data_IF_530966999717
#
_entry.id   IF_530966999717
#
_cell.length_a   1.000
_cell.length_b   1.000
_cell.length_c   1.000
_cell.angle_alpha   90.00
_cell.angle_beta   90.00
_cell.angle_gamma   90.00
#
_symmetry.space_group_name_H-M   'P 1'
#
loop_
_entity.id
_entity.type
_entity.pdbx_description
1 polymer ?
#
# COMPACT_ATOMS: atom_id res chain seq x y z
N UNK A 1 -32.75 8.94 39.76
CA UNK A 1 -31.56 9.75 39.13
C UNK A 1 -30.06 9.12 40.17
N UNK A 2 -29.11 8.75 39.03
CA UNK A 2 -27.99 8.79 39.78
C UNK A 2 -27.51 7.33 40.36
N UNK A 3 -27.49 6.26 39.41
CA UNK A 3 -26.29 4.89 38.99
C UNK A 3 -26.25 4.36 37.94
N UNK A 4 -25.46 5.00 37.08
CA UNK A 4 -25.09 4.79 35.51
C UNK A 4 -23.49 4.24 35.50
N UNK A 5 -23.44 5.42 36.49
CA UNK A 5 -21.28 6.02 36.10
C UNK A 5 -20.35 4.76 36.45
N UNK A 6 -20.78 3.29 36.97
CA UNK A 6 -19.70 2.49 37.36
C UNK A 6 -19.20 1.57 36.51
N UNK A 7 -20.07 1.08 35.71
CA UNK A 7 -20.11 0.17 34.38
C UNK A 7 -19.05 0.85 33.35
N UNK A 8 -18.83 2.37 33.20
CA UNK A 8 -17.74 2.44 31.85
C UNK A 8 -16.28 2.77 32.46
N UNK A 9 -16.05 2.50 33.63
CA UNK A 9 -15.16 2.74 34.24
C UNK A 9 -13.95 1.13 34.00
N UNK A 10 -14.38 0.02 33.44
CA UNK A 10 -13.44 -1.37 33.76
C UNK A 10 -13.01 -1.69 32.34
N UNK A 11 -13.91 -1.18 31.40
CA UNK A 11 -13.46 -1.50 29.97
C UNK A 11 -12.25 -0.37 28.75
N UNK A 12 -11.92 0.60 30.04
CA UNK A 12 -11.18 1.78 29.33
C UNK A 12 -9.33 1.63 29.57
N UNK A 13 -9.21 0.49 30.36
CA UNK A 13 -7.52 0.83 29.73
C UNK A 13 -7.20 0.64 28.91
N UNK A 14 -7.63 -0.53 28.13
CA UNK A 14 -7.31 -1.59 26.86
C UNK A 14 -7.68 -0.37 25.52
N UNK A 15 -8.43 0.75 25.64
CA UNK A 15 -8.27 0.87 24.39
C UNK A 15 -7.40 2.74 24.57
N UNK A 16 -6.93 3.19 25.78
CA UNK A 16 -6.38 4.24 26.62
C UNK A 16 -4.53 3.99 26.11
N UNK A 17 -4.16 2.66 26.21
CA UNK A 17 -2.55 2.18 25.71
C UNK A 17 -2.79 1.79 24.73
N UNK A 18 -3.64 1.91 23.27
CA UNK A 18 -4.12 1.74 21.96
C UNK A 18 -3.60 3.35 21.20
N UNK A 19 -4.16 4.43 22.12
CA UNK A 19 -4.45 5.85 21.51
C UNK A 19 -3.02 6.36 21.86
N UNK A 20 -2.24 6.02 23.36
CA UNK A 20 -1.15 6.39 23.31
C UNK A 20 0.70 5.82 22.58
N UNK A 21 0.24 4.62 22.23
CA UNK A 21 1.01 4.19 21.07
C UNK A 21 0.82 4.63 19.64
N UNK A 22 -0.49 5.36 19.25
CA UNK A 22 -0.73 6.07 18.26
C UNK A 22 -0.21 7.36 18.20
N UNK A 23 -0.60 8.29 19.96
CA UNK A 23 0.00 9.54 19.62
C UNK A 23 1.60 9.15 19.83
N UNK A 24 2.39 8.36 20.33
CA UNK A 24 4.00 8.12 20.22
C UNK A 24 4.66 8.33 18.80
N UNK A 25 3.88 7.63 17.98
CA UNK A 25 4.17 7.84 16.52
C UNK A 25 3.82 8.91 16.00
N UNK A 26 2.77 9.90 16.29
CA UNK A 26 2.48 11.31 16.15
C UNK A 26 3.71 12.35 16.30
N UNK A 27 4.63 11.89 16.81
CA UNK A 27 5.54 12.80 17.41
C UNK A 27 6.76 12.91 16.89
N UNK A 28 7.34 12.75 15.71
CA UNK A 28 8.26 12.84 14.84
C UNK A 28 8.38 13.71 13.81
N UNK A 29 8.54 14.91 13.88
CA UNK A 29 8.50 16.05 12.86
C UNK A 29 8.80 15.75 11.32
N UNK A 30 7.41 15.94 10.48
CA UNK A 30 7.33 16.77 9.47
C UNK A 30 8.51 16.95 8.26
N UNK A 31 8.30 15.78 7.48
CA UNK A 31 8.27 16.62 6.18
C UNK A 31 7.76 15.60 5.04
N UNK A 32 7.03 15.95 4.07
CA UNK A 32 6.45 15.68 2.78
C UNK A 32 4.98 15.09 3.36
N UNK A 33 3.89 15.69 3.57
CA UNK A 33 2.49 15.55 2.60
C UNK A 33 1.85 17.39 2.70
N UNK A 34 2.71 17.48 1.69
CA UNK A 34 1.49 18.44 0.97
C UNK A 34 0.07 18.00 0.56
N UNK A 35 -0.87 18.66 1.17
CA UNK A 35 -2.04 19.15 0.77
C UNK A 35 -3.14 18.13 0.52
N UNK A 36 -3.69 17.51 1.77
CA UNK A 36 -4.60 17.32 2.47
C UNK A 36 -6.13 17.89 1.53
N UNK A 37 -6.20 17.08 0.33
CA UNK A 37 -8.35 16.93 -0.06
C UNK A 37 -8.93 16.74 0.97
N UNK A 38 -9.61 17.96 1.58
CA UNK A 38 -10.41 17.40 2.38
C UNK A 38 -11.77 17.82 1.72
N UNK A 39 -12.74 16.53 2.02
CA UNK A 39 -14.11 16.38 1.01
C UNK A 39 -15.01 15.99 1.77
N UNK A 40 -15.90 16.93 2.55
CA UNK A 40 -17.15 16.92 3.15
C UNK A 40 -18.46 16.31 2.48
N UNK A 41 -19.03 15.57 3.49
CA UNK A 41 -20.04 14.56 2.63
C UNK A 41 -21.14 15.38 2.20
N UNK A 42 -21.44 15.14 0.75
CA UNK A 42 -22.82 15.18 0.44
C UNK A 42 -23.75 13.83 0.05
N UNK A 43 -24.49 13.50 0.58
CA UNK A 43 -25.18 12.55 0.59
C UNK A 43 -26.17 12.31 -0.79
N UNK A 44 -26.24 11.73 -1.68
CA UNK A 44 -26.63 11.30 -2.87
C UNK A 44 -26.19 10.56 -3.90
N UNK A 45 -24.99 10.16 -4.18
CA UNK A 45 -24.09 9.26 -5.35
C UNK A 45 -23.42 7.62 -5.01
N UNK A 46 -24.28 7.27 -5.41
CA UNK A 46 -23.92 5.57 -5.13
C UNK A 46 -22.63 5.72 -5.81
N UNK A 47 -21.60 5.08 -5.60
CA UNK A 47 -19.84 5.22 -5.74
C UNK A 47 -19.60 3.33 -6.53
N UNK A 48 -20.35 3.44 -7.20
CA UNK A 48 -20.14 2.21 -8.07
C UNK A 48 -19.56 2.72 -9.58
N UNK A 49 -18.73 2.41 -9.76
CA UNK A 49 -17.89 2.43 -10.87
C UNK A 49 -18.09 3.82 -11.70
N UNK A 50 -17.50 4.76 -11.46
CA UNK A 50 -16.94 6.11 -12.59
C UNK A 50 -16.04 4.96 -13.71
N UNK A 51 -16.37 5.10 -14.64
CA UNK A 51 -15.74 4.02 -15.52
C UNK A 51 -14.93 5.48 -16.43
N UNK A 52 -15.10 6.49 -16.71
CA UNK A 52 -14.93 7.59 -17.09
C UNK A 52 -12.92 7.92 -16.55
N UNK A 53 -12.67 7.45 -15.58
CA UNK A 53 -11.11 7.33 -15.36
C UNK A 53 -10.25 6.15 -16.27
N UNK A 54 -10.54 5.46 -17.05
CA UNK A 54 -10.41 4.68 -17.92
C UNK A 54 -9.57 4.92 -18.97
N UNK A 55 -10.66 6.07 -19.82
CA UNK A 55 -10.08 6.51 -21.00
C UNK A 55 -8.98 7.77 -20.96
N UNK A 56 -8.52 7.76 -19.90
CA UNK A 56 -7.26 8.91 -20.08
C UNK A 56 -5.83 8.16 -19.46
N UNK A 57 -6.18 7.04 -19.43
CA UNK A 57 -4.81 6.60 -19.21
C UNK A 57 -3.90 5.71 -20.18
N UNK A 58 -4.17 5.98 -21.86
CA UNK A 58 -3.38 5.06 -22.24
C UNK A 58 -1.87 5.15 -22.73
N UNK A 59 -1.22 6.33 -22.08
CA UNK A 59 0.12 6.45 -21.84
C UNK A 59 0.91 6.07 -20.36
N UNK A 60 0.23 5.77 -19.83
CA UNK A 60 0.51 5.38 -17.99
C UNK A 60 1.29 3.88 -17.91
N UNK A 61 2.62 4.01 -18.34
CA UNK A 61 3.06 2.53 -17.95
C UNK A 61 2.14 1.91 -17.10
N UNK A 62 1.90 0.73 -17.20
CA UNK A 62 1.77 -0.07 -16.19
C UNK A 62 2.61 -0.08 -15.10
N UNK A 63 2.45 0.33 -13.52
CA UNK A 63 3.51 0.07 -12.51
C UNK A 63 3.27 -1.36 -12.40
N UNK A 64 4.00 -2.49 -13.27
CA UNK A 64 4.08 -3.98 -12.40
C UNK A 64 5.13 -3.69 -11.30
N UNK A 65 4.32 -4.10 -10.20
CA UNK A 65 5.45 -4.42 -9.54
C UNK A 65 6.61 -5.42 -9.80
N UNK A 66 7.82 -5.06 -9.55
CA UNK A 66 9.16 -6.03 -10.34
C UNK A 66 9.06 -6.41 -8.71
N UNK A 67 8.10 -7.97 -8.66
CA UNK A 67 9.02 -8.93 -7.50
C UNK A 67 10.49 -9.16 -7.66
N UNK A 68 11.18 -8.80 -6.64
CA UNK A 68 12.58 -9.71 -6.36
C UNK A 68 12.28 -11.05 -6.89
N UNK A 69 12.83 -11.61 -7.66
CA UNK A 69 12.55 -13.24 -8.10
C UNK A 69 12.29 -14.42 -7.10
N UNK A 70 12.25 -13.85 -5.31
CA UNK A 70 12.33 -14.61 -4.65
C UNK A 70 10.99 -14.38 -3.43
N UNK A 71 10.36 -13.27 -3.54
CA UNK A 71 9.42 -12.95 -3.10
C UNK A 71 8.14 -13.63 -3.02
N UNK A 72 7.43 -14.82 -2.40
CA UNK A 72 6.28 -15.54 -1.86
C UNK A 72 5.13 -14.36 -1.44
N UNK A 73 3.91 -14.02 -2.15
CA UNK A 73 3.02 -13.74 -1.89
C UNK A 73 2.09 -14.40 -1.15
N UNK A 74 1.59 -13.90 0.16
CA UNK A 74 0.59 -14.53 0.67
C UNK A 74 -0.14 -14.03 0.85
N UNK A 75 -0.82 -12.53 1.17
CA UNK A 75 -2.34 -12.11 1.60
C UNK A 75 -2.64 -11.69 -0.10
N UNK A 76 -1.43 -11.24 -0.61
CA UNK A 76 -1.87 -10.10 -1.94
C UNK A 76 -2.27 -10.93 -3.34
N UNK A 77 -3.03 -10.84 -3.85
CA UNK A 77 -3.80 -12.01 -4.74
C UNK A 77 -3.43 -11.55 -6.09
N UNK A 78 -3.45 -10.27 -6.02
CA UNK A 78 -2.83 -9.50 -7.58
C UNK A 78 -1.65 -8.97 -7.77
N UNK A 79 -0.44 -9.45 -7.38
CA UNK A 79 0.71 -8.88 -7.38
C UNK A 79 1.58 -7.83 -8.59
N UNK A 80 0.91 -8.13 -9.57
CA UNK A 80 1.43 -7.81 -11.36
C UNK A 80 0.91 -6.17 -11.18
N UNK A 81 -0.37 -6.06 -10.41
CA UNK A 81 -0.63 -4.54 -10.84
C UNK A 81 -1.07 -4.15 -9.56
N UNK A 82 -0.53 -3.34 -8.71
CA UNK A 82 -0.36 -2.41 -7.63
C UNK A 82 -1.54 -1.44 -7.29
N UNK A 83 -2.49 -1.07 -8.45
CA UNK A 83 -3.55 -0.23 -8.59
C UNK A 83 -4.57 -1.55 -8.21
N UNK A 84 -4.89 -2.53 -8.45
CA UNK A 84 -5.40 -3.98 -8.28
C UNK A 84 -5.60 -4.19 -6.97
N UNK A 85 -3.98 -4.37 -6.20
CA UNK A 85 -3.79 -4.50 -4.86
C UNK A 85 -4.33 -3.32 -3.93
N UNK A 86 -4.53 -1.95 -4.81
CA UNK A 86 -4.89 -1.40 -3.64
C UNK A 86 -6.70 -1.28 -3.36
N UNK A 87 -7.27 -1.67 -4.51
CA UNK A 87 -8.63 -1.88 -4.86
C UNK A 87 -8.82 -3.06 -3.92
N UNK A 88 -7.87 -4.05 -3.56
CA UNK A 88 -8.12 -5.20 -2.70
C UNK A 88 -8.32 -4.88 -1.39
N UNK A 89 -7.36 -3.99 -1.03
CA UNK A 89 -6.92 -3.11 0.76
C UNK A 89 -8.13 -2.51 0.94
N UNK A 90 -9.11 -1.69 -0.28
CA UNK A 90 -10.22 -0.41 0.05
C UNK A 90 -11.43 -1.99 0.07
N UNK A 91 -11.48 -2.97 -0.63
CA UNK A 91 -12.18 -3.97 -0.50
C UNK A 91 -12.48 -4.53 0.57
N UNK A 92 -11.68 -5.31 0.69
CA UNK A 92 -11.26 -6.12 2.28
C UNK A 92 -11.27 -5.42 3.48
N UNK A 93 -10.76 -3.82 3.59
CA UNK A 93 -11.08 -3.05 4.66
C UNK A 93 -12.53 -2.32 4.81
N UNK A 94 -13.15 -2.41 3.51
CA UNK A 94 -14.94 -1.66 3.64
C UNK A 94 -15.61 -3.09 4.20
N UNK A 95 -15.21 -4.54 3.65
CA UNK A 95 -15.62 -5.12 4.25
C UNK A 95 -15.71 -5.67 6.06
N UNK A 96 -14.30 -5.56 6.61
CA UNK A 96 -13.78 -5.60 7.63
C UNK A 96 -14.42 -4.63 8.63
N UNK A 97 -14.74 -2.96 8.14
CA UNK A 97 -15.43 -1.90 8.96
C UNK A 97 -17.05 -2.34 9.00
N UNK A 98 -17.35 -2.79 7.40
CA UNK A 98 -19.06 -3.23 7.39
C UNK A 98 -19.72 -4.43 8.66
N UNK A 99 -18.74 -5.16 8.27
CA UNK A 99 -18.75 -6.68 9.16
C UNK A 99 -18.96 -6.60 10.96
N UNK A 100 -17.35 -5.23 11.04
CA UNK A 100 -17.28 -5.07 13.11
C UNK A 100 -18.30 -4.02 13.33
N UNK A 101 -18.92 -3.23 11.94
CA UNK A 101 -20.39 -2.59 12.73
C UNK A 101 -21.59 -3.31 13.05
N UNK A 102 -21.57 -4.23 12.09
CA UNK A 102 -22.91 -5.32 12.19
C UNK A 102 -22.56 -5.90 13.78
N UNK A 103 -21.58 -7.01 13.90
CA UNK A 103 -21.00 -7.07 15.26
C UNK A 103 -21.30 -6.49 16.16
N UNK A 104 -20.74 -5.11 16.23
CA UNK A 104 -21.15 -4.06 17.14
C UNK A 104 -22.39 -3.79 17.44
N UNK A 105 -23.18 -4.12 16.34
CA UNK A 105 -24.38 -3.49 16.79
C UNK A 105 -25.75 -5.17 17.35
N UNK A 106 -24.92 -5.97 16.64
CA UNK A 106 -25.71 -7.24 17.65
C UNK A 106 -25.36 -7.02 18.76
N UNK A 107 -23.65 -6.87 19.51
CA UNK A 107 -23.45 -7.29 20.78
C UNK A 107 -24.25 -5.87 21.56
N UNK A 108 -24.41 -5.24 20.72
CA UNK A 108 -24.97 -3.80 21.66
C UNK A 108 -26.84 -4.65 21.79
N UNK A 109 -27.17 -5.15 21.02
CA UNK A 109 -28.78 -5.88 21.18
C UNK A 109 -28.70 -6.80 22.19
N UNK A 110 -27.40 -7.60 22.51
CA UNK A 110 -27.65 -8.64 23.12
C UNK A 110 -27.27 -8.06 24.68
N UNK A 111 -27.11 -7.38 24.74
CA UNK A 111 -26.51 -6.33 26.06
C UNK A 111 -27.36 -5.49 26.58
N UNK A 112 -28.41 -4.94 26.00
CA UNK A 112 -29.75 -4.51 26.33
C UNK A 112 -30.44 -5.77 26.84
N UNK A 113 -30.31 -6.96 26.38
CA UNK A 113 -31.27 -8.15 27.08
C UNK A 113 -30.95 -8.37 28.24
N UNK A 114 -29.57 -8.19 28.39
CA UNK A 114 -28.69 -8.98 29.82
C UNK A 114 -29.63 -8.52 31.01
N UNK A 115 -30.01 -7.26 31.01
CA UNK A 115 -30.82 -6.64 32.66
C UNK A 115 -32.11 -7.58 32.77
N UNK A 116 -32.76 -7.63 31.50
CA UNK A 116 -34.35 -8.42 31.56
C UNK A 116 -33.83 -9.64 32.00
N UNK A 117 -32.90 -10.90 31.62
CA UNK A 117 -32.64 -11.80 32.37
C UNK A 117 -32.36 -11.82 33.37
N UNK A 118 -31.50 -11.35 34.30
CA UNK A 118 -30.81 -11.13 35.26
C UNK A 118 -32.45 -10.83 36.60
N UNK A 119 -32.90 -9.48 35.85
CA UNK A 119 -33.88 -9.42 36.54
C UNK A 119 -35.37 -10.30 36.47
N UNK A 120 -35.41 -10.98 35.83
CA UNK A 120 -36.18 -12.50 35.73
C UNK A 120 -35.93 -13.78 36.67
N UNK A 121 -34.41 -13.92 36.54
CA UNK A 121 -33.75 -14.41 37.80
C UNK A 121 -33.75 -14.01 38.72
N UNK A 122 -33.55 -13.17 39.33
CA UNK A 122 -33.75 -12.13 40.57
C UNK A 122 -35.31 -12.36 41.47
N UNK A 123 -36.37 -12.31 40.41
CA UNK A 123 -37.63 -12.49 40.85
C UNK A 123 -38.03 -13.90 40.83
N UNK A 124 -37.42 -14.45 40.51
CA UNK A 124 -37.46 -16.05 40.37
C UNK A 124 -36.58 -16.64 41.46
N UNK A 125 -35.65 -16.03 42.09
CA UNK A 125 -34.96 -16.62 43.44
C UNK A 125 -35.96 -15.69 44.59
N UNK A 126 -36.78 -14.53 44.73
CA UNK A 126 -37.20 -14.16 45.78
C UNK A 126 -38.65 -14.96 45.68
N UNK A 127 -39.77 -15.62 44.82
CA UNK A 127 -40.63 -15.28 44.68
C UNK A 127 -40.92 -17.17 44.25
N UNK A 128 -40.19 -17.40 43.84
CA UNK A 128 -39.98 -19.24 43.05
C UNK A 128 -40.41 -20.32 44.29
N UNK A 129 -41.68 -21.00 43.96
CA UNK A 129 -40.97 -22.90 44.69
C UNK A 129 -40.08 -23.23 44.15
N UNK A 130 -39.37 -24.54 45.26
CA UNK A 130 -38.30 -25.42 45.16
C UNK A 130 -37.97 -25.86 43.82
N UNK A 131 -38.78 -25.89 42.82
CA UNK A 131 -39.18 -26.64 41.88
C UNK A 131 -39.22 -26.06 40.34
N UNK A 132 -39.50 -25.02 40.44
CA UNK A 132 -39.36 -23.67 39.43
C UNK A 132 -38.14 -22.90 39.65
N UNK A 133 -37.59 -22.84 40.76
CA UNK A 133 -35.83 -22.15 41.31
C UNK A 133 -35.17 -22.45 40.16
N UNK A 134 -35.35 -24.37 40.80
CA UNK A 134 -33.87 -25.37 39.43
C UNK A 134 -34.17 -25.09 38.36
N UNK A 135 -35.53 -24.54 37.45
CA UNK A 135 -35.33 -24.99 36.02
C UNK A 135 -35.70 -23.73 35.43
N UNK A 136 -36.08 -23.06 36.04
CA UNK A 136 -36.33 -20.84 35.50
C UNK A 136 -34.97 -20.55 35.59
N UNK A 137 -34.22 -20.69 36.53
CA UNK A 137 -33.22 -20.43 37.41
C UNK A 137 -31.90 -20.24 36.01
N UNK A 138 -31.87 -21.67 36.14
CA UNK A 138 -30.72 -22.33 34.77
C UNK A 138 -30.85 -21.73 33.78
N UNK A 139 -31.70 -22.27 33.47
CA UNK A 139 -32.29 -21.49 31.95
C UNK A 139 -31.94 -19.99 31.61
N UNK A 140 -32.22 -18.97 32.62
CA UNK A 140 -32.19 -17.81 32.44
C UNK A 140 -30.35 -17.16 32.66
N UNK A 141 -29.82 -18.10 33.53
CA UNK A 141 -28.33 -18.17 33.91
C UNK A 141 -27.67 -18.84 32.14
N UNK A 142 -28.43 -20.03 31.27
CA UNK A 142 -27.73 -20.29 30.45
C UNK A 142 -28.23 -19.31 29.39
N UNK A 143 -29.08 -18.83 29.19
CA UNK A 143 -29.62 -17.34 28.51
C UNK A 143 -28.57 -16.66 28.09
N UNK A 144 -28.11 -16.12 29.77
CA UNK A 144 -27.03 -14.80 29.92
C UNK A 144 -25.57 -15.54 29.20
N UNK A 145 -25.08 -17.07 29.52
CA UNK A 145 -23.78 -17.35 28.86
C UNK A 145 -24.39 -17.70 27.72
N UNK A 146 -24.79 -17.98 26.80
CA UNK A 146 -24.76 -18.18 25.69
C UNK A 146 -24.72 -17.18 24.83
N UNK A 147 -25.49 -15.72 25.66
CA UNK A 147 -25.42 -14.39 25.04
C UNK A 147 -23.60 -14.03 24.72
N UNK A 148 -22.94 -14.56 26.33
CA UNK A 148 -21.19 -13.80 26.46
C UNK A 148 -20.88 -14.71 25.33
N UNK A 149 -21.15 -15.93 25.05
CA UNK A 149 -20.49 -16.70 24.01
C UNK A 149 -20.54 -16.40 22.57
N UNK A 150 -21.63 -15.91 22.35
CA UNK A 150 -22.13 -14.84 21.49
C UNK A 150 -21.28 -13.99 20.95
N UNK A 151 -21.34 -12.89 21.91
CA UNK A 151 -20.25 -11.90 21.69
C UNK A 151 -19.31 -11.79 21.54
N UNK A 152 -18.46 -12.64 22.83
CA UNK A 152 -17.46 -12.74 22.15
C UNK A 152 -16.66 -13.80 20.90
N UNK A 153 -17.88 -14.56 19.93
CA UNK A 153 -17.30 -14.87 18.81
C UNK A 153 -17.28 -13.69 17.95
N UNK A 154 -18.33 -13.04 17.75
CA UNK A 154 -18.55 -11.56 17.18
C UNK A 154 -16.94 -11.07 17.36
N UNK A 155 -17.18 -10.79 18.45
CA UNK A 155 -15.25 -9.85 18.49
C UNK A 155 -14.37 -10.45 18.36
N UNK A 156 -14.03 -11.87 18.59
CA UNK A 156 -13.10 -12.10 17.64
C UNK A 156 -12.82 -12.76 16.20
N UNK A 157 -14.37 -12.78 15.40
CA UNK A 157 -14.38 -12.54 14.26
C UNK A 157 -14.14 -11.05 13.73
N UNK A 158 -14.54 -10.40 14.30
CA UNK A 158 -14.36 -8.99 13.59
C UNK A 158 -12.96 -8.73 14.09
N UNK A 159 -12.11 -9.14 15.42
CA UNK A 159 -10.41 -8.55 15.54
C UNK A 159 -10.33 -9.55 13.92
N UNK A 160 -10.38 -10.79 13.84
CA UNK A 160 -9.70 -11.76 12.96
C UNK A 160 -9.92 -11.39 11.50
N UNK A 161 -10.74 -10.61 10.93
CA UNK A 161 -10.47 -9.55 9.79
C UNK A 161 -9.67 -8.53 9.73
N UNK A 162 -9.67 -7.70 11.06
CA UNK A 162 -8.35 -6.37 11.02
C UNK A 162 -6.98 -6.93 10.29
N UNK A 163 -6.95 -8.17 11.55
CA UNK A 163 -5.96 -8.93 11.18
C UNK A 163 -5.46 -9.31 10.01
N UNK A 164 -6.50 -10.04 9.05
CA UNK A 164 -6.26 -10.30 7.75
C UNK A 164 -5.96 -8.74 6.88
N UNK A 165 -6.42 -7.94 7.10
CA UNK A 165 -6.21 -6.61 6.63
C UNK A 165 -5.03 -6.23 6.51
N UNK A 166 -4.68 -5.94 8.07
CA UNK A 166 -3.48 -5.43 8.63
C UNK A 166 -1.95 -6.25 8.01
N UNK A 167 -2.57 -7.86 7.93
CA UNK A 167 -1.20 -8.38 7.19
C UNK A 167 -1.06 -8.14 5.67
N UNK A 168 -2.27 -8.28 5.21
CA UNK A 168 -2.35 -7.72 3.29
C UNK A 168 -1.41 -6.21 3.27
N UNK A 169 -2.13 -5.51 4.26
CA UNK A 169 -1.24 -3.88 4.33
C UNK A 169 0.09 -4.21 4.64
N UNK A 170 0.48 -4.80 5.97
CA UNK A 170 1.86 -5.05 5.87
C UNK A 170 2.67 -5.75 4.77
N UNK A 171 2.30 -6.49 3.77
CA UNK A 171 2.58 -7.04 2.61
C UNK A 171 3.22 -6.29 1.62
N UNK A 172 1.74 -5.39 1.27
CA UNK A 172 2.11 -4.29 0.42
C UNK A 172 3.12 -3.65 0.86
N UNK A 173 3.46 -3.09 1.89
CA UNK A 173 4.22 -1.89 2.74
C UNK A 173 5.67 -2.78 2.12
N UNK A 174 5.59 -3.85 2.83
CA UNK A 174 7.15 -4.76 2.38
C UNK A 174 7.45 -4.46 0.60
N UNK A 175 6.41 -4.72 -0.04
CA UNK A 175 6.80 -5.06 -1.57
C UNK A 175 7.25 -3.74 -1.94
N UNK A 176 6.55 -2.65 -1.92
CA UNK A 176 7.00 -1.18 -2.11
C UNK A 176 7.93 -0.92 -1.86
N UNK A 177 8.69 -1.19 -0.51
CA UNK A 177 10.04 -0.98 -0.16
C UNK A 177 10.67 -0.99 -1.26
N UNK A 178 10.84 -2.99 -1.16
CA UNK A 178 11.61 -3.98 -2.13
C UNK A 178 11.40 -2.92 -3.55
N UNK A 179 10.46 -2.66 -3.91
CA UNK A 179 10.30 -2.57 -5.56
C UNK A 179 11.27 -1.07 -5.23
N UNK A 180 11.07 0.19 -4.44
CA UNK A 180 11.78 0.87 -4.31
C UNK A 180 13.30 0.77 -4.67
N UNK A 181 13.83 0.27 -3.76
CA UNK A 181 15.03 -0.24 -3.84
C UNK A 181 15.98 -0.77 -5.22
N UNK A 182 15.06 -1.76 -5.89
CA UNK A 182 15.37 -2.14 -7.47
C UNK A 182 15.19 -1.49 -8.33
N UNK A 183 14.10 -0.13 -8.31
CA UNK A 183 14.33 0.82 -8.89
C UNK A 183 15.50 1.92 -8.85
N UNK A 184 15.70 2.04 -7.54
CA UNK A 184 17.10 2.97 -7.14
C UNK A 184 18.31 2.44 -7.96
N UNK A 185 18.33 1.24 -7.58
CA UNK A 185 19.49 0.62 -8.45
C UNK A 185 19.82 0.62 -10.01
N UNK A 186 18.67 0.19 -11.01
CA UNK A 186 18.52 0.54 -11.73
C UNK A 186 18.58 1.92 -12.71
N UNK A 187 17.89 2.79 -11.85
CA UNK A 187 18.25 4.40 -12.32
C UNK A 187 19.73 4.55 -12.04
N UNK A 188 20.13 4.06 -10.82
CA UNK A 188 21.90 4.02 -10.88
C UNK A 188 22.84 3.50 -11.65
N UNK A 189 22.36 2.05 -12.36
CA UNK A 189 22.56 1.10 -13.64
C UNK A 189 22.57 2.51 -14.92
N UNK A 190 21.09 2.73 -14.67
CA UNK A 190 21.29 3.20 -16.34
C UNK A 190 22.07 4.92 -16.35
N UNK A 191 22.11 5.81 -15.50
CA UNK A 191 22.58 6.52 -15.57
C UNK A 191 24.57 6.51 -15.67
N UNK A 192 24.63 5.52 -14.71
CA UNK A 192 26.57 4.82 -15.20
C UNK A 192 26.49 4.41 -16.45
N UNK A 193 25.46 3.53 -17.47
CA UNK A 193 25.45 3.26 -18.41
C UNK A 193 25.11 4.78 -19.71
N UNK A 194 24.74 5.48 -19.53
CA UNK A 194 24.51 6.75 -20.32
C UNK A 194 25.65 7.85 -19.61
N UNK A 195 26.06 7.61 -18.75
CA UNK A 195 27.52 8.82 -18.86
C UNK A 195 29.16 8.04 -19.72
N UNK A 196 28.94 6.83 -19.53
CA UNK A 196 29.66 5.59 -20.10
C UNK A 196 29.30 5.70 -21.74
N UNK A 197 28.00 5.94 -22.54
CA UNK A 197 27.81 5.91 -23.51
C UNK A 197 28.40 7.55 -24.25
N UNK A 198 27.98 8.53 -23.27
CA UNK A 198 28.15 10.03 -23.58
C UNK A 198 29.86 9.87 -23.92
N UNK A 199 30.58 9.45 -22.68
CA UNK A 199 32.28 9.80 -22.84
C UNK A 199 32.32 8.96 -24.36
N UNK A 200 31.94 8.02 -24.45
CA UNK A 200 32.38 6.69 -25.96
C UNK A 200 32.09 7.69 -27.11
N UNK A 201 31.26 8.41 -27.19
CA UNK A 201 30.19 9.64 -28.32
C UNK A 201 31.68 10.79 -28.52
N UNK A 202 32.07 11.22 -27.13
CA UNK A 202 33.06 12.13 -27.17
C UNK A 202 34.40 11.73 -27.75
N UNK A 203 34.48 10.73 -27.44
CA UNK A 203 35.62 9.97 -27.77
C UNK A 203 35.64 9.92 -28.95
N UNK A 204 34.84 9.39 -29.42
CA UNK A 204 34.60 8.90 -31.07
C UNK A 204 33.94 9.94 -32.03
N UNK A 205 34.17 11.19 -31.49
CA UNK A 205 33.63 12.45 -32.22
C UNK A 205 35.46 13.12 -32.61
N UNK A 206 35.78 13.03 -31.03
CA UNK A 206 37.49 13.05 -31.07
C UNK A 206 38.38 12.68 -32.43
N UNK A 207 38.08 11.28 -32.22
CA UNK A 207 39.08 10.52 -32.74
C UNK A 207 38.29 10.70 -34.44
N UNK A 208 37.21 11.09 -34.99
CA UNK A 208 36.95 11.61 -36.28
C UNK A 208 37.15 12.84 -36.41
N UNK A 209 36.98 13.98 -35.87
CA UNK A 209 37.90 15.65 -36.13
C UNK A 209 39.49 15.12 -36.20
N UNK A 210 40.50 14.17 -35.34
CA UNK A 210 41.98 13.78 -36.11
C UNK A 210 41.64 12.76 -37.13
N UNK A 211 41.36 12.18 -37.36
CA UNK A 211 41.36 11.48 -38.52
C UNK A 211 41.24 12.32 -40.00
N UNK A 212 40.17 13.05 -39.34
CA UNK A 212 39.73 14.13 -40.79
C UNK A 212 40.68 15.32 -41.43
N UNK A 213 41.17 15.65 -39.81
CA UNK A 213 42.38 16.42 -40.33
C UNK A 213 43.58 15.76 -40.38
N UNK A 214 44.11 14.45 -40.42
CA UNK A 214 45.12 13.52 -40.69
C UNK A 214 44.81 13.45 -42.64
N UNK A 215 43.58 13.36 -42.90
CA UNK A 215 43.11 12.87 -43.94
C UNK A 215 43.72 14.02 -44.84
N UNK A 216 43.08 15.06 -44.68
CA UNK A 216 43.39 16.75 -45.57
C UNK A 216 44.68 16.83 -45.67
N UNK A 217 45.60 17.07 -44.42
CA UNK A 217 46.65 17.12 -44.71
C UNK A 217 47.44 16.00 -45.38
N UNK A 218 47.05 14.89 -45.13
CA UNK A 218 47.83 13.85 -46.19
C UNK A 218 47.36 14.03 -47.58
N UNK A 219 46.14 13.85 -48.14
CA UNK A 219 45.73 15.08 -49.50
C UNK A 219 46.54 15.92 -49.64
N UNK A 220 46.54 16.76 -49.34
CA UNK A 220 47.37 18.24 -49.82
C UNK A 220 48.71 17.89 -49.98
N UNK A 221 49.74 16.71 -48.60
CA UNK A 221 51.06 16.68 -49.70
C UNK A 221 50.85 16.01 -50.69
N UNK A 222 50.08 15.11 -50.90
CA UNK A 222 50.47 14.39 -52.03
C UNK A 222 50.26 15.01 -53.37
N UNK A 223 49.10 16.10 -52.85
CA UNK A 223 48.69 16.89 -54.29
C UNK A 223 50.29 17.55 -54.48
N UNK A 224 50.91 17.99 -53.52
CA UNK A 224 52.12 18.68 -53.80
C UNK A 224 52.79 18.39 -54.15
N UNK A 225 52.92 16.82 -53.96
CA UNK A 225 54.42 16.29 -54.59
C UNK A 225 53.79 15.93 -55.92
N UNK A 226 52.52 15.71 -56.41
CA UNK A 226 52.10 15.18 -57.59
C UNK A 226 52.52 16.32 -58.10
N UNK A 227 52.22 17.99 -57.83
CA UNK A 227 52.54 19.22 -58.54
C UNK A 227 53.64 19.42 -58.76
N UNK A 228 54.62 19.18 -57.98
CA UNK A 228 56.15 19.10 -57.83
C UNK A 228 56.53 18.20 -59.04
N UNK A 229 56.18 17.11 -59.15
CA UNK A 229 56.37 15.69 -59.98
C UNK A 229 56.37 16.44 -61.28
N UNK A 230 55.07 16.76 -61.79
CA UNK A 230 54.88 17.15 -63.13
C UNK A 230 55.29 18.25 -63.18
N UNK A 231 56.27 19.50 -62.78
CA UNK A 231 56.41 20.60 -62.98
C UNK A 231 58.04 19.92 -63.09
N UNK A 232 58.46 19.00 -62.63
CA UNK A 232 59.79 18.19 -63.00
C UNK A 232 60.00 17.61 -64.25
N UNK A 233 58.87 16.97 -64.50
CA UNK A 233 58.89 16.22 -65.85
C UNK A 233 58.63 17.45 -67.00
N UNK A 234 58.14 18.60 -66.44
CA UNK A 234 58.15 19.72 -67.25
C UNK A 234 59.60 20.46 -67.87
N UNK A 235 60.39 20.45 -66.78
CA UNK A 235 61.93 20.69 -66.54
C UNK A 235 62.76 19.69 -67.50
N UNK A 236 62.36 18.67 -67.76
CA UNK A 236 63.72 17.79 -68.33
C UNK A 236 63.67 18.36 -69.81
N UNK A 237 65.06 18.64 -70.26
CA UNK A 237 65.54 18.73 -71.98
C UNK A 237 65.15 17.78 -72.31
N UNK A 238 64.30 17.90 -73.26
CA UNK A 238 63.98 17.10 -74.58
C UNK A 238 65.38 17.15 -75.56
N UNK A 239 65.74 15.97 -75.56
CA UNK A 239 67.27 15.84 -76.09
C UNK A 239 67.04 16.11 -77.56
#
# INVERSE_FOLDING_TARGET
>A
MGSCSLVFLIILPSFLTSQTIIREISQKPSYLLSKSVFLSPDSSVNPFYDTSLERRSAGRRRREIESADNYTFKYIRHPQSYRTTLIQIANDGWEAFSQAHSSMNTIQLFMTQIPRHIKTSLKILVSASPRLLERMLIQSLNDIDQIGRECSKLASNTHDQFVSVMQLLGEVIEMTVLTQSVNMQKLQAAEIELNVSRIAQQQQKQISDIVQKHYSGAQESVRKAQAAYIKALEELPTG
#
